data_IF_479880694822
#
_entry.id   IF_479880694822
#
_cell.length_a   1.000
_cell.length_b   1.000
_cell.length_c   1.000
_cell.angle_alpha   90.00
_cell.angle_beta   90.00
_cell.angle_gamma   90.00
#
_symmetry.space_group_name_H-M   'P 1'
#
loop_
_entity.id
_entity.type
_entity.pdbx_description
1 polymer ?
#
# COMPACT_ATOMS: atom_id res chain seq x y z
N UNK A 1 -8.56 -0.42 16.86
CA UNK A 1 -8.89 -2.42 17.14
C UNK A 1 -8.09 -3.04 15.98
N UNK A 2 -8.04 -2.61 14.99
CA UNK A 2 -7.23 -3.34 13.87
C UNK A 2 -5.75 -3.52 14.08
N UNK A 3 -5.21 -2.56 14.15
CA UNK A 3 -3.60 -3.11 14.39
C UNK A 3 -3.00 -3.95 15.88
N UNK A 4 -4.01 -3.57 16.77
CA UNK A 4 -3.85 -4.24 18.07
C UNK A 4 -4.01 -5.91 17.42
N UNK A 5 -5.10 -6.12 16.70
CA UNK A 5 -5.14 -7.75 16.50
C UNK A 5 -4.16 -8.09 15.82
N UNK A 6 -3.43 -7.49 14.71
CA UNK A 6 -2.43 -7.61 13.70
C UNK A 6 -1.24 -7.95 14.42
N UNK A 7 -1.02 -7.29 15.74
CA UNK A 7 0.23 -7.60 16.58
C UNK A 7 -0.05 -9.39 16.88
N UNK A 8 -1.17 -8.98 17.73
CA UNK A 8 -1.72 -10.53 18.32
C UNK A 8 -1.43 -11.51 17.28
N UNK A 9 -2.50 -11.31 16.14
CA UNK A 9 -1.97 -12.54 15.12
C UNK A 9 -0.27 -12.94 14.71
N UNK A 10 0.16 -11.74 14.56
CA UNK A 10 1.91 -12.27 14.10
C UNK A 10 2.07 -12.74 15.37
N UNK A 11 2.33 -12.37 16.70
CA UNK A 11 3.00 -13.21 18.03
C UNK A 11 2.43 -14.48 18.30
N UNK A 12 0.75 -15.06 17.91
CA UNK A 12 0.82 -16.57 17.64
C UNK A 12 1.10 -16.89 16.62
N UNK A 13 0.67 -16.73 15.21
CA UNK A 13 0.70 -17.53 14.17
C UNK A 13 1.73 -17.40 13.64
N UNK A 14 3.07 -16.46 14.01
CA UNK A 14 3.97 -16.70 13.46
C UNK A 14 4.21 -15.80 11.98
N UNK A 15 2.96 -15.58 11.24
CA UNK A 15 2.73 -15.17 9.71
C UNK A 15 1.02 -14.18 10.15
N UNK A 16 1.09 -13.02 8.80
CA UNK A 16 -0.37 -12.35 9.12
C UNK A 16 -1.40 -12.98 8.07
N UNK A 17 -0.97 -14.05 7.56
CA UNK A 17 -1.47 -14.88 5.95
C UNK A 17 -3.36 -14.78 6.79
N UNK A 18 -3.62 -14.85 7.96
CA UNK A 18 -5.10 -14.92 8.16
C UNK A 18 -5.83 -13.36 7.84
N UNK A 19 -4.84 -12.84 8.18
CA UNK A 19 -5.79 -11.22 8.08
C UNK A 19 -5.59 -10.56 6.83
N UNK A 20 -5.11 -11.46 6.21
CA UNK A 20 -5.00 -10.32 4.51
C UNK A 20 -6.20 -10.25 3.91
N UNK A 21 -7.22 -10.76 4.18
CA UNK A 21 -9.09 -10.49 3.72
C UNK A 21 -9.62 -9.12 4.31
N UNK A 22 -8.98 -9.15 5.38
CA UNK A 22 -9.18 -7.62 6.13
C UNK A 22 -8.55 -6.49 6.21
N UNK A 23 -7.20 -6.26 5.36
CA UNK A 23 -6.46 -5.60 5.10
C UNK A 23 -6.78 -4.69 3.98
N UNK A 24 -7.05 -3.29 4.35
CA UNK A 24 -6.71 -2.41 2.54
C UNK A 24 -5.45 -2.50 1.42
N UNK A 25 -6.36 -2.98 1.06
CA UNK A 25 -5.09 -3.74 -0.04
C UNK A 25 -4.15 -2.36 -0.91
N UNK A 26 -3.03 -2.68 -1.16
CA UNK A 26 -2.43 -1.27 -2.20
C UNK A 26 -2.43 -0.75 -2.83
N UNK A 27 -3.88 -1.34 -3.46
CA UNK A 27 -4.40 -0.38 -4.54
C UNK A 27 -5.25 0.37 -4.08
N UNK A 28 -6.10 0.37 -3.14
CA UNK A 28 -7.54 1.19 -2.52
C UNK A 28 -6.23 2.28 -1.71
N UNK A 29 -4.92 1.77 -1.34
CA UNK A 29 -3.74 2.73 -0.52
C UNK A 29 -3.70 3.85 -1.29
N UNK A 30 -3.58 3.02 -2.30
CA UNK A 30 -2.78 4.58 -3.73
C UNK A 30 -3.84 5.35 -4.58
N UNK A 31 -4.94 4.94 -4.40
CA UNK A 31 -6.11 6.03 -4.75
C UNK A 31 -6.40 6.65 -3.49
N UNK A 32 -6.49 6.12 -2.35
CA UNK A 32 -6.58 7.35 -1.12
C UNK A 32 -5.44 8.41 -0.87
N UNK A 33 -4.14 7.81 -1.01
CA UNK A 33 -3.03 9.02 -1.42
C UNK A 33 -3.09 9.82 -2.84
N UNK A 34 -4.13 9.39 -3.48
CA UNK A 34 -4.18 10.07 -4.88
C UNK A 34 -2.20 9.91 -5.54
N UNK A 35 -1.61 8.74 -5.53
CA UNK A 35 -0.68 8.25 -5.86
C UNK A 35 0.09 7.79 -7.56
N UNK A 36 -1.37 7.91 -8.19
CA UNK A 36 -1.31 8.99 -9.61
C UNK A 36 -1.01 9.77 -10.22
N UNK A 37 -1.53 11.05 -9.23
CA UNK A 37 -1.43 12.06 -9.80
C UNK A 37 0.32 12.56 -9.60
N UNK A 38 1.23 11.71 -8.56
CA UNK A 38 2.31 12.17 -8.48
C UNK A 38 3.16 11.50 -9.61
N UNK A 39 2.75 10.58 -9.72
CA UNK A 39 3.55 9.66 -10.83
C UNK A 39 3.43 10.54 -11.97
N UNK A 40 2.17 10.87 -12.47
CA UNK A 40 1.92 11.75 -13.55
C UNK A 40 2.73 13.00 -13.34
N UNK A 41 2.86 13.38 -12.80
CA UNK A 41 3.94 14.89 -12.60
C UNK A 41 5.24 14.70 -12.54
N UNK A 42 5.79 13.25 -12.19
CA UNK A 42 7.21 13.13 -12.61
C UNK A 42 7.06 12.46 -13.90
N UNK A 43 6.64 12.22 -14.81
CA UNK A 43 6.45 11.89 -15.87
C UNK A 43 6.78 13.17 -17.21
N UNK A 44 5.92 14.10 -16.46
CA UNK A 44 5.57 15.32 -17.13
C UNK A 44 7.05 16.08 -16.83
N UNK A 45 8.15 15.98 -15.90
CA UNK A 45 8.97 16.47 -15.70
C UNK A 45 10.35 15.97 -15.55
N UNK A 46 9.95 14.29 -16.12
CA UNK A 46 11.30 13.85 -16.33
C UNK A 46 11.62 12.63 -17.59
N UNK A 47 9.95 12.27 -18.01
CA UNK A 47 9.71 11.42 -18.81
C UNK A 47 10.13 11.72 -20.33
N UNK A 48 10.89 12.93 -20.73
CA UNK A 48 11.43 13.13 -21.84
C UNK A 48 13.53 13.01 -22.04
N UNK A 49 13.89 12.79 -20.83
CA UNK A 49 15.21 12.22 -20.90
C UNK A 49 15.42 10.86 -21.82
N UNK A 50 14.73 9.96 -22.11
CA UNK A 50 15.14 8.84 -22.35
C UNK A 50 14.61 8.61 -24.23
N UNK A 51 15.36 9.76 -24.60
CA UNK A 51 15.70 9.26 -26.68
C UNK A 51 16.53 9.96 -26.74
#
# INVERSE_FOLDING_TARGET
>A
AAALNVYRTIRREGTQKSLLPTMQTRAELYEFLDYRSYEQKLDQLFGKETS
#
